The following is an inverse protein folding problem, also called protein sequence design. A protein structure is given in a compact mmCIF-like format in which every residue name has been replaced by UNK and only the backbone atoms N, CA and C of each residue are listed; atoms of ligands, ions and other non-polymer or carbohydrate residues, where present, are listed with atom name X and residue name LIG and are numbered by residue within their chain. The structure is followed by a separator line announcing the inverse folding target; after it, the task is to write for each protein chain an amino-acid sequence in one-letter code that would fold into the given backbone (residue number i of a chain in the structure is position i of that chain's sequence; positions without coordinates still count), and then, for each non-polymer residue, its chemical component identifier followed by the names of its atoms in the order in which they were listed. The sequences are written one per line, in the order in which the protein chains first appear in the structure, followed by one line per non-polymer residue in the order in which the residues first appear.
data_IF_503231027317
#
_entry.id   IF_503231027317
#
_cell.length_a   1.000
_cell.length_b   1.000
_cell.length_c   1.000
_cell.angle_alpha   90.00
_cell.angle_beta   90.00
_cell.angle_gamma   90.00
#
_symmetry.space_group_name_H-M   'P 1'
#
loop_
_entity.id
_entity.type
_entity.pdbx_description
1 polymer ?
#
# COMPACT_ATOMS: atom_id res chain seq x y z
N UNK A 1 -4.65 8.97 21.12
CA UNK A 1 -4.32 9.56 19.37
C UNK A 1 -4.92 8.05 19.18
N UNK A 2 -5.79 7.87 17.66
CA UNK A 2 -5.86 6.98 17.06
C UNK A 2 -4.85 6.93 15.77
N UNK A 3 -3.73 6.56 15.55
CA UNK A 3 -2.98 6.56 14.61
C UNK A 3 -3.81 5.60 13.75
N UNK A 4 -4.18 5.80 12.45
CA UNK A 4 -5.09 4.60 11.40
C UNK A 4 -3.09 3.76 11.44
N UNK A 5 -3.22 2.63 11.22
CA UNK A 5 -2.20 1.66 10.44
C UNK A 5 -1.50 2.09 9.07
N UNK A 6 -0.38 2.04 8.82
CA UNK A 6 -0.22 2.52 7.87
C UNK A 6 0.63 1.23 6.51
N UNK A 7 0.43 1.30 5.48
CA UNK A 7 1.37 0.33 4.96
C UNK A 7 2.30 1.28 3.85
N UNK A 8 3.22 0.36 3.02
CA UNK A 8 4.58 0.88 2.84
C UNK A 8 4.03 0.32 1.23
N UNK A 9 3.81 1.03 0.03
CA UNK A 9 3.53 0.28 -1.59
C UNK A 9 4.85 0.59 -2.54
N UNK A 10 5.21 -0.89 -2.47
CA UNK A 10 6.48 -1.50 -3.72
C UNK A 10 6.14 -1.36 -4.61
N UNK A 11 6.58 -1.34 -5.95
CA UNK A 11 6.08 -1.68 -7.47
C UNK A 11 4.64 -1.00 -7.80
N UNK A 12 4.35 -1.27 -9.15
CA UNK A 12 3.64 -0.57 -9.57
C UNK A 12 3.76 0.45 -10.26
N UNK A 13 2.53 1.32 -10.33
CA UNK A 13 2.77 2.77 -11.26
C UNK A 13 3.69 4.00 -10.64
N UNK A 14 5.13 4.47 -11.67
CA UNK A 14 5.29 5.59 -10.41
C UNK A 14 4.87 6.94 -10.24
N UNK A 15 3.99 6.87 -11.28
CA UNK A 15 2.39 8.18 -11.58
C UNK A 15 1.90 7.66 -9.32
N UNK A 16 1.69 7.05 -8.90
CA UNK A 16 1.17 6.60 -7.50
C UNK A 16 1.68 8.14 -6.58
N UNK A 17 0.55 8.66 -6.10
CA UNK A 17 0.70 10.17 -5.23
C UNK A 17 1.40 9.78 -4.06
N UNK A 18 1.36 8.77 -3.64
CA UNK A 18 1.90 8.53 -2.49
C UNK A 18 2.22 6.82 -1.92
N UNK A 19 3.31 6.65 -1.65
CA UNK A 19 4.11 5.00 -1.29
C UNK A 19 3.62 4.47 -0.09
N UNK A 20 3.41 5.77 1.03
CA UNK A 20 2.70 5.29 2.29
C UNK A 20 1.47 5.86 2.19
N UNK A 21 0.36 4.57 2.80
CA UNK A 21 -1.18 4.74 2.66
C UNK A 21 -1.75 4.19 3.70
N UNK A 22 -2.40 4.83 4.14
CA UNK A 22 -3.37 4.20 5.66
C UNK A 22 -4.04 2.92 5.21
N UNK A 23 -4.32 1.77 6.19
CA UNK A 23 -5.20 0.99 5.53
C UNK A 23 -5.52 0.70 6.98
N UNK A 24 -6.77 -0.57 6.68
CA UNK A 24 -7.87 -0.93 8.02
C UNK A 24 -7.40 -2.95 8.30
N UNK A 25 -6.53 -2.91 9.15
CA UNK A 25 -6.57 -4.40 9.22
C UNK A 25 -7.89 -4.95 9.91
N UNK A 26 -7.63 -5.97 9.50
CA UNK A 26 -7.05 -7.40 8.58
C UNK A 26 -7.14 -7.10 7.07
N UNK A 27 -6.30 -6.00 6.12
CA UNK A 27 -6.36 -6.24 5.16
C UNK A 27 -5.38 -7.02 4.34
N UNK A 28 -5.47 -7.87 3.80
CA UNK A 28 -4.42 -9.01 2.66
C UNK A 28 -4.00 -8.58 1.72
N UNK A 29 -5.07 -7.36 0.77
CA UNK A 29 -5.10 -6.74 -0.08
C UNK A 29 -5.46 -5.88 0.60
N UNK A 30 -5.01 -4.81 -0.73
CA UNK A 30 -5.13 -2.75 -0.82
C UNK A 30 -5.74 -2.51 -2.56
N UNK A 31 -6.28 -2.02 -2.63
CA UNK A 31 -6.77 -1.23 -4.02
C UNK A 31 -6.46 0.05 -3.91
N UNK A 32 -5.87 0.61 -4.84
CA UNK A 32 -5.44 1.88 -5.20
C UNK A 32 -6.03 2.47 -6.34
N UNK A 33 -7.10 3.26 -5.99
CA UNK A 33 -7.64 4.19 -7.11
C UNK A 33 -6.55 4.84 -8.22
N UNK A 34 -6.42 4.61 -9.04
CA UNK A 34 -5.23 5.53 -10.10
C UNK A 34 -5.83 5.37 -11.98
N UNK A 35 -5.55 6.78 -12.30
CA UNK A 35 -5.39 6.17 -14.08
C UNK A 35 -7.20 5.93 -14.54
N UNK A 36 -7.86 5.84 -13.32
CA UNK A 36 -9.59 5.96 -13.83
C UNK A 36 -9.56 4.27 -13.78
N UNK A 37 -8.82 3.36 -12.96
CA UNK A 37 -8.57 2.02 -12.93
C UNK A 37 -7.84 2.06 -10.57
N UNK A 38 -8.08 0.48 -10.68
CA UNK A 38 -7.12 0.29 -9.59
C UNK A 38 -6.18 -0.99 -9.67
N UNK A 39 -4.74 -0.05 -9.08
CA UNK A 39 -3.87 -0.57 -8.34
C UNK A 39 -3.91 -1.29 -7.42
N UNK A 40 -4.13 -2.94 -7.74
CA UNK A 40 -3.86 -3.77 -6.86
C UNK A 40 -2.61 -3.89 -6.04
N UNK A 41 -2.19 -3.99 -4.48
CA UNK A 41 -1.48 -4.45 -3.72
C UNK A 41 -1.37 -5.81 -3.02
N UNK A 42 -0.89 -6.80 -2.69
CA UNK A 42 -0.63 -7.40 -1.84
C UNK A 42 -0.17 -7.43 -0.63
N UNK A 43 -0.47 -7.55 0.57
CA UNK A 43 0.35 -8.05 2.14
C UNK A 43 1.30 -9.28 1.43
N UNK A 44 2.63 -8.70 2.24
CA UNK A 44 3.31 -9.16 1.99
C UNK A 44 4.67 -9.67 3.52
N UNK A 45 5.33 -10.81 3.84
CA UNK A 45 5.66 -11.08 5.15
C UNK A 45 6.49 -9.97 5.76
N UNK A 46 7.01 -8.85 4.96
CA UNK A 46 8.31 -7.51 4.78
C UNK A 46 7.79 -6.88 5.38
N UNK A 47 8.33 -6.10 6.66
CA UNK A 47 8.42 -4.92 7.00
C UNK A 47 9.34 -3.97 6.75
N UNK A 48 9.38 -2.63 6.70
CA UNK A 48 10.25 -2.02 6.36
C UNK A 48 10.63 -0.63 7.02
N UNK A 49 11.82 -0.01 7.37
CA UNK A 49 11.43 0.66 8.40
C UNK A 49 11.44 2.46 7.62
N UNK A 50 10.43 3.00 7.93
CA UNK A 50 10.29 4.35 7.07
C UNK A 50 10.20 5.71 8.15
N UNK A 51 10.03 6.94 8.20
CA UNK A 51 9.98 8.36 8.47
C UNK A 51 8.89 7.63 9.40
N UNK A 52 7.62 7.20 8.98
CA UNK A 52 6.64 6.77 9.83
C UNK A 52 6.74 5.71 10.50
N UNK A 53 8.04 4.94 10.92
CA UNK A 53 8.07 3.46 11.62
C UNK A 53 7.92 2.57 10.92
N UNK A 54 8.02 1.53 11.42
CA UNK A 54 7.79 0.20 10.58
C UNK A 54 6.62 -0.26 10.27
N UNK A 55 6.48 -0.60 9.08
CA UNK A 55 5.43 -0.61 8.03
C UNK A 55 5.59 -1.52 7.16
N UNK A 56 4.20 -2.46 7.26
CA UNK A 56 3.93 -3.71 6.11
C UNK A 56 4.45 -3.15 5.11
N UNK A 57 5.22 -3.94 4.20
CA UNK A 57 5.35 -3.70 2.74
C UNK A 57 4.08 -4.72 1.94
N UNK A 58 3.94 -3.72 0.90
CA UNK A 58 2.32 -4.14 0.08
C UNK A 58 3.18 -4.07 -1.33
N UNK A 59 3.14 -5.55 -1.79
CA UNK A 59 3.86 -5.25 -3.44
C UNK A 59 2.37 -5.42 -4.21
N UNK A 60 2.45 -4.95 -5.37
CA UNK A 60 2.20 -4.60 -6.45
C UNK A 60 1.86 -5.88 -7.20
N UNK A 61 0.49 -6.02 -7.42
CA UNK A 61 0.32 -7.33 -8.67
C UNK A 61 -0.45 -6.86 -9.66
N UNK A 62 -1.37 -6.08 -10.15
CA UNK A 62 -1.78 -5.67 -11.24
C UNK A 62 -2.65 -4.39 -10.81
N UNK A 63 -2.73 -4.15 -12.46
CA UNK A 63 -3.50 -3.33 -12.66
C UNK A 63 -5.13 -3.47 -13.26
N UNK A 64 -6.04 -3.37 -12.76
CA UNK A 64 -7.48 -3.48 -12.88
C UNK A 64 -8.34 -2.45 -13.64
N UNK A 65 -8.51 -2.46 -14.47
CA UNK A 65 -9.71 -1.90 -15.00
C UNK A 65 -10.84 -1.62 -14.74
#
# INVERSE_FOLDING_TARGET
MSSSPKALLEGGPDGLPTRIVPITPPGIELRVAHNGGYERFKVTPRWQETPEGSLPVYEWVAHID
#
